data_IF_068922478128
#
_entry.id   IF_068922478128
#
_cell.length_a   1.000
_cell.length_b   1.000
_cell.length_c   1.000
_cell.angle_alpha   90.00
_cell.angle_beta   90.00
_cell.angle_gamma   90.00
#
_symmetry.space_group_name_H-M   'P 1'
#
loop_
_entity.id
_entity.type
_entity.pdbx_description
1 polymer ?
#
# COMPACT_ATOMS: atom_id res chain seq x y z
N UNK A 1 -2.41 6.50 20.30
CA UNK A 1 -1.83 5.30 20.58
C UNK A 1 -0.21 5.04 19.98
N UNK A 2 0.87 4.90 21.41
CA UNK A 2 1.90 5.31 21.12
C UNK A 2 2.54 3.79 20.31
N UNK A 3 3.72 3.75 19.55
CA UNK A 3 4.06 2.54 18.95
C UNK A 3 5.28 2.60 19.97
N UNK A 4 5.71 1.30 20.29
CA UNK A 4 6.76 1.14 21.40
C UNK A 4 7.47 0.14 20.25
N UNK A 5 8.45 0.41 20.21
CA UNK A 5 9.73 -0.20 18.97
C UNK A 5 10.80 -1.46 19.97
N UNK A 6 10.68 -0.95 21.25
CA UNK A 6 11.35 -1.66 22.46
C UNK A 6 12.64 -1.27 22.42
N UNK A 7 13.59 -1.68 23.57
CA UNK A 7 15.31 -0.83 23.27
C UNK A 7 15.52 -1.85 22.30
N UNK A 8 16.63 -0.97 21.58
CA UNK A 8 17.81 -1.53 20.58
C UNK A 8 17.13 -1.88 19.57
N UNK A 9 15.72 -1.70 19.09
CA UNK A 9 15.63 -2.15 17.76
C UNK A 9 15.96 -1.76 16.53
N UNK A 10 16.65 -1.53 15.46
CA UNK A 10 17.04 -0.71 14.26
C UNK A 10 15.68 -0.31 13.31
N UNK A 11 14.46 -0.14 14.00
CA UNK A 11 13.36 0.03 12.62
C UNK A 11 12.21 0.76 13.36
N UNK A 12 11.73 1.22 13.32
CA UNK A 12 10.53 2.68 13.82
C UNK A 12 9.30 1.96 12.65
N UNK A 13 8.10 2.21 13.08
CA UNK A 13 6.97 1.84 12.53
C UNK A 13 6.20 3.35 12.30
N UNK A 14 5.09 2.53 11.19
CA UNK A 14 4.62 4.60 10.58
C UNK A 14 2.92 4.20 11.12
N UNK A 15 2.13 5.20 11.48
CA UNK A 15 0.93 5.44 11.30
C UNK A 15 0.29 4.75 10.28
N UNK A 16 -0.35 3.59 10.43
CA UNK A 16 -0.64 3.09 8.90
C UNK A 16 -2.51 3.74 9.14
N UNK A 17 -3.13 4.35 10.07
CA UNK A 17 -3.98 5.32 10.09
C UNK A 17 -3.72 6.33 8.99
N UNK A 18 -2.52 6.98 9.32
CA UNK A 18 -2.18 8.28 8.74
C UNK A 18 -2.05 8.31 7.33
N UNK A 19 -1.55 7.26 7.17
CA UNK A 19 -1.28 6.73 5.59
C UNK A 19 -2.22 6.51 5.11
N UNK A 20 -3.56 5.84 5.48
CA UNK A 20 -5.02 5.44 5.12
C UNK A 20 -5.86 7.45 4.80
N UNK A 21 -5.58 8.08 5.63
CA UNK A 21 -5.90 9.66 5.70
C UNK A 21 -5.34 9.80 4.06
N UNK A 22 -4.00 10.04 4.11
CA UNK A 22 -2.91 10.78 3.02
C UNK A 22 -3.36 10.16 2.04
N UNK A 23 -3.57 8.68 1.76
CA UNK A 23 -4.14 7.77 0.20
C UNK A 23 -5.53 8.46 0.28
N UNK A 24 -6.11 9.00 0.63
CA UNK A 24 -7.75 9.54 0.84
C UNK A 24 -8.05 11.14 0.25
N UNK A 25 -6.73 11.54 0.87
CA UNK A 25 -6.59 12.96 0.72
C UNK A 25 -6.57 13.53 -1.49
N UNK A 26 -7.58 14.42 -1.55
CA UNK A 26 -6.82 14.13 -3.18
C UNK A 26 -6.31 15.32 -3.48
N UNK A 27 -5.82 16.23 -2.80
CA UNK A 27 -4.31 16.97 -2.98
C UNK A 27 -2.88 16.46 -2.91
N UNK A 28 -3.07 15.20 -2.35
CA UNK A 28 -1.17 14.39 -2.94
C UNK A 28 -1.72 14.06 -4.62
N UNK A 29 -0.48 13.73 -4.98
CA UNK A 29 -0.11 13.12 -6.40
C UNK A 29 -1.06 11.85 -6.41
N UNK A 30 -1.55 11.40 -7.71
CA UNK A 30 -2.35 9.96 -7.23
C UNK A 30 -1.51 8.98 -7.20
N UNK A 31 -0.17 9.07 -7.80
CA UNK A 31 0.97 7.64 -7.82
C UNK A 31 1.09 7.96 -6.14
N UNK A 32 1.11 8.83 -5.50
CA UNK A 32 1.65 8.92 -3.77
C UNK A 32 0.55 8.57 -3.13
N UNK A 33 -0.64 8.96 -3.96
CA UNK A 33 -2.17 8.37 -3.23
C UNK A 33 -1.56 6.90 -3.32
N UNK A 34 -1.38 6.09 -4.10
CA UNK A 34 -1.20 4.45 -4.54
C UNK A 34 -0.25 4.69 -3.51
N UNK A 35 1.06 4.34 -2.83
CA UNK A 35 1.71 4.60 -2.27
C UNK A 35 1.40 4.54 -1.17
N UNK A 36 0.67 5.27 -0.55
CA UNK A 36 -0.01 5.58 1.03
C UNK A 36 -1.15 4.33 1.57
N UNK A 37 -1.76 4.03 -0.03
CA UNK A 37 -2.88 3.12 0.34
C UNK A 37 -1.93 1.36 0.21
N UNK A 38 -1.10 1.40 0.00
CA UNK A 38 -0.10 0.34 0.05
C UNK A 38 0.25 -0.25 1.71
N UNK A 39 1.09 1.21 1.93
CA UNK A 39 1.58 1.59 3.64
C UNK A 39 0.30 0.49 5.05
N UNK A 40 -0.98 2.03 4.16
CA UNK A 40 -1.93 2.08 5.33
C UNK A 40 -2.50 0.96 5.36
N UNK A 41 -2.43 -0.08 4.46
CA UNK A 41 -3.57 -1.53 4.51
C UNK A 41 -2.44 -2.36 4.35
N UNK A 42 -1.11 -2.13 4.13
CA UNK A 42 -0.27 -3.40 4.45
C UNK A 42 -0.57 -4.13 5.35
N UNK A 43 -0.60 -5.60 5.41
CA UNK A 43 -0.45 -6.74 6.38
C UNK A 43 0.80 -6.83 6.47
N UNK A 44 1.30 -7.85 7.79
CA UNK A 44 2.69 -8.08 7.89
C UNK A 44 3.92 -8.82 6.78
N UNK A 45 3.14 -8.64 5.76
CA UNK A 45 4.33 -8.99 4.60
C UNK A 45 4.34 -7.77 3.84
N UNK A 46 3.77 -6.79 3.89
CA UNK A 46 3.52 -5.78 2.73
C UNK A 46 2.64 -6.02 1.63
N UNK A 47 2.30 -6.79 2.18
CA UNK A 47 0.57 -6.33 1.02
C UNK A 47 0.02 -6.08 1.46
N UNK A 48 -0.75 -5.11 0.75
CA UNK A 48 -2.33 -4.24 0.83
C UNK A 48 -3.39 -4.77 -0.20
N UNK A 49 -4.31 -6.02 0.36
CA UNK A 49 -5.43 -6.37 -0.46
C UNK A 49 -6.44 -5.46 -0.31
N UNK A 50 -7.05 -5.58 -1.69
CA UNK A 50 -8.36 -4.63 -2.23
C UNK A 50 -9.43 -5.73 -2.51
N UNK A 51 -10.67 -5.39 -2.01
CA UNK A 51 -11.96 -5.99 -3.07
C UNK A 51 -11.83 -5.45 -4.38
N UNK A 52 -12.47 -5.76 -5.32
CA UNK A 52 -12.45 -5.31 -6.56
C UNK A 52 -13.32 -4.01 -6.64
N UNK A 53 -13.00 -3.01 -6.78
CA UNK A 53 -13.48 -1.57 -7.32
C UNK A 53 -12.91 -0.69 -5.80
N UNK A 54 -12.74 -1.23 -4.85
CA UNK A 54 -12.01 -0.71 -3.48
C UNK A 54 -11.07 0.48 -3.39
N UNK A 55 -9.84 -0.33 -4.23
CA UNK A 55 -8.95 0.99 -4.61
C UNK A 55 -9.32 1.82 -5.70
N UNK A 56 -10.16 1.59 -6.13
CA UNK A 56 -10.41 3.29 -7.35
C UNK A 56 -11.70 3.89 -6.48
N UNK A 57 -12.14 2.92 -5.68
CA UNK A 57 -13.13 4.33 -4.29
C UNK A 57 -12.45 4.98 -4.06
N UNK A 58 -11.17 4.38 -2.94
CA UNK A 58 -10.66 5.06 -2.35
C UNK A 58 -9.46 6.43 -2.99
N UNK A 59 -8.91 6.30 -4.09
CA UNK A 59 -8.68 6.83 -4.98
C UNK A 59 -9.18 7.98 -5.84
N UNK A 60 -10.55 7.82 -5.47
CA UNK A 60 -11.68 8.89 -6.48
C UNK A 60 -11.51 10.17 -5.79
N UNK A 61 -11.89 10.97 -5.86
CA UNK A 61 -12.67 12.23 -5.01
C UNK A 61 -13.86 12.74 -5.76
N UNK A 62 -14.48 13.58 -4.67
CA UNK A 62 -16.07 14.22 -4.79
C UNK A 62 -16.74 12.58 -4.76
N UNK A 63 -16.90 11.90 -3.94
CA UNK A 63 -17.68 10.82 -4.07
C UNK A 63 -17.56 9.78 -5.14
N UNK A 64 -16.62 9.96 -6.60
CA UNK A 64 -16.76 9.39 -7.28
C UNK A 64 -15.39 8.54 -7.36
N UNK A 65 -15.55 7.38 -7.73
CA UNK A 65 -14.67 6.17 -7.80
C UNK A 65 -13.67 6.60 -9.30
N UNK A 66 -12.85 6.32 -9.41
CA UNK A 66 -11.92 6.19 -10.49
C UNK A 66 -12.16 5.67 -11.50
N UNK A 67 -12.21 5.51 -12.92
CA UNK A 67 -12.68 3.99 -13.99
C UNK A 67 -11.09 3.25 -13.55
N UNK A 68 -11.40 1.72 -13.77
CA UNK A 68 -10.77 0.67 -14.18
C UNK A 68 -9.43 0.84 -14.93
N UNK A 69 -9.28 1.98 -16.05
CA UNK A 69 -8.38 2.30 -16.37
C UNK A 69 -7.59 3.18 -15.64
N UNK A 70 -8.59 4.45 -15.04
CA UNK A 70 -7.53 4.93 -14.47
C UNK A 70 -6.62 4.60 -13.22
N UNK A 71 -7.43 3.59 -12.55
CA UNK A 71 -6.86 2.76 -11.50
C UNK A 71 -5.60 2.32 -12.06
N UNK A 72 -6.30 1.46 -12.71
CA UNK A 72 -4.52 0.84 -13.70
C UNK A 72 -2.99 2.17 -13.76
N UNK A 73 -3.52 2.99 -14.62
CA UNK A 73 -2.92 4.15 -14.65
C UNK A 73 -2.28 4.74 -13.67
N UNK A 74 -2.79 4.82 -12.64
CA UNK A 74 -2.47 5.29 -11.22
C UNK A 74 -1.41 4.30 -10.35
N UNK A 75 -1.63 3.23 -10.49
CA UNK A 75 -0.20 1.72 -10.59
C UNK A 75 0.33 1.73 -10.94
N UNK A 76 0.30 2.20 -12.27
CA UNK A 76 1.66 2.07 -13.28
C UNK A 76 2.26 2.63 -13.34
N UNK A 77 1.67 4.66 -12.93
CA UNK A 77 2.69 5.09 -12.76
C UNK A 77 3.10 5.23 -11.24
N UNK A 78 2.43 4.61 -9.90
CA UNK A 78 3.52 4.30 -8.74
C UNK A 78 4.58 3.40 -9.28
N UNK A 79 4.61 2.36 -10.15
CA UNK A 79 5.93 1.54 -10.21
C UNK A 79 6.73 2.13 -11.24
N UNK A 80 6.40 2.86 -11.67
CA UNK A 80 7.70 3.53 -12.42
C UNK A 80 8.19 4.81 -11.36
N UNK A 81 7.29 4.82 -10.43
CA UNK A 81 8.32 6.03 -9.29
C UNK A 81 8.48 5.06 -8.41
N UNK A 82 8.75 3.50 -8.94
CA UNK A 82 9.82 2.47 -7.44
C UNK A 82 8.71 2.87 -6.20
N UNK A 83 7.63 3.31 -6.10
CA UNK A 83 6.52 3.72 -4.60
C UNK A 83 6.19 2.69 -4.21
N UNK A 84 5.64 1.38 -5.68
CA UNK A 84 5.25 0.18 -4.99
C UNK A 84 6.05 -1.21 -5.88
N UNK A 85 6.48 -2.17 -5.76
CA UNK A 85 6.62 -2.99 -5.87
C UNK A 85 5.59 -3.28 -7.81
N UNK A 86 7.12 -4.00 -9.01
CA UNK A 86 6.85 -4.13 -10.14
C UNK A 86 5.34 -4.95 -9.78
N UNK A 87 5.16 -6.39 -9.23
CA UNK A 87 3.96 -7.09 -8.82
C UNK A 87 2.83 -6.79 -8.07
N UNK A 88 2.71 -4.93 -7.93
CA UNK A 88 1.56 -4.14 -7.79
C UNK A 88 0.35 -4.74 -9.00
N UNK A 89 -0.67 -4.64 -8.36
CA UNK A 89 -1.90 -4.59 -8.99
C UNK A 89 -3.02 -4.08 -8.63
N UNK A 90 -4.41 -3.59 -9.01
CA UNK A 90 -5.38 -2.88 -8.48
C UNK A 90 -5.89 -3.65 -7.35
N UNK A 91 -6.00 -5.18 -7.16
CA UNK A 91 -6.33 -5.88 -5.77
C UNK A 91 -5.13 -6.59 -5.32
N UNK A 92 -3.91 -5.87 -5.43
CA UNK A 92 -2.89 -6.17 -3.98
C UNK A 92 -1.87 -4.67 -4.66
N UNK A 93 -1.72 -4.26 -3.46
CA UNK A 93 -0.25 -3.68 -3.70
C UNK A 93 0.59 -3.95 -3.31
N UNK A 94 2.38 -4.18 -3.51
CA UNK A 94 3.30 -4.49 -2.56
C UNK A 94 4.30 -3.45 -2.55
N UNK A 95 4.63 -3.52 -1.42
CA UNK A 95 5.44 -2.81 -0.95
C UNK A 95 6.77 -3.12 -1.17
N UNK A 96 7.88 -1.98 -1.94
CA UNK A 96 8.90 -2.61 -1.79
C UNK A 96 9.91 -3.14 -0.99
N UNK A 97 10.73 -4.13 -1.02
CA UNK A 97 11.58 -5.20 -0.11
C UNK A 97 12.29 -3.45 0.33
N UNK A 98 13.00 -2.46 0.02
CA UNK A 98 13.44 -1.31 0.28
C UNK A 98 12.53 -0.38 1.45
N UNK A 99 11.17 -0.75 1.15
CA UNK A 99 10.53 0.29 2.35
C UNK A 99 10.21 -1.14 3.80
N UNK A 100 9.59 -2.24 3.27
CA UNK A 100 9.09 -3.39 3.42
C UNK A 100 10.54 -4.33 3.94
N UNK A 101 11.25 -4.28 5.75
CA UNK A 101 12.18 -5.79 5.65
C UNK A 101 11.09 -6.18 7.00
N UNK A 102 11.19 -7.77 6.46
CA UNK A 102 10.54 -8.30 7.41
C UNK A 102 11.58 -8.98 8.11
N UNK A 103 11.09 -8.63 9.73
CA UNK A 103 12.18 -9.17 10.98
C UNK A 103 12.30 -11.08 10.39
N UNK A 104 13.51 -12.02 10.76
CA UNK A 104 13.68 -13.33 10.40
C UNK A 104 12.23 -14.20 11.01
N UNK A 105 12.09 -15.07 10.23
CA UNK A 105 11.15 -15.49 10.76
C UNK A 105 9.12 -16.17 10.35
N UNK A 106 8.94 -14.77 9.17
CA UNK A 106 7.66 -14.86 9.06
C UNK A 106 6.92 -15.38 8.17
N UNK A 107 7.02 -16.57 7.71
CA UNK A 107 5.68 -16.45 6.51
C UNK A 107 4.26 -16.83 6.82
N UNK A 108 3.57 -16.02 6.10
CA UNK A 108 1.95 -15.78 6.16
C UNK A 108 1.85 -16.14 4.55
N UNK A 109 0.93 -16.87 3.93
CA UNK A 109 0.24 -17.07 2.48
C UNK A 109 -0.10 -15.46 2.49
N UNK A 110 0.43 -15.12 1.12
CA UNK A 110 -0.45 -13.77 0.68
C UNK A 110 -1.58 -14.23 -0.11
N UNK A 111 -2.99 -14.43 -0.20
CA UNK A 111 -3.73 -15.00 -0.47
C UNK A 111 -4.04 -15.07 -2.14
N UNK A 112 -3.32 -14.12 -2.79
CA UNK A 112 -3.60 -13.72 -3.85
C UNK A 112 -2.33 -13.59 -4.56
N UNK A 113 -1.09 -14.07 -4.23
CA UNK A 113 0.28 -13.65 -4.67
C UNK A 113 0.73 -15.31 -4.30
N UNK A 114 -0.41 -16.36 -3.51
CA UNK A 114 0.23 -17.50 -3.16
C UNK A 114 1.72 -18.12 -3.10
N UNK A 115 2.53 -17.16 -2.49
CA UNK A 115 3.83 -16.75 -2.30
C UNK A 115 4.07 -17.78 -0.87
N UNK A 116 4.88 -19.41 -1.22
CA UNK A 116 5.19 -20.13 -0.26
C UNK A 116 6.89 -19.85 0.45
#
# INVERSE_FOLDING_TARGET
MAISFGHDRPWGGVSQHEYRRMAQHPGHPLAYRVHFAAIGWADRQGHAGFQPGRLAALLGKDGKSLSDQSTRNAVARAKEHDLVSPRSGAACLVLTSHLFQKGKGAPVPCRLHQVR
#
